data_IF_129347663942
#
_entry.id   IF_129347663942
#
_cell.length_a   1.000
_cell.length_b   1.000
_cell.length_c   1.000
_cell.angle_alpha   90.00
_cell.angle_beta   90.00
_cell.angle_gamma   90.00
#
_symmetry.space_group_name_H-M   'P 1'
#
loop_
_entity.id
_entity.type
_entity.pdbx_description
1 polymer ?
#
# COMPACT_ATOMS: atom_id res chain seq x y z
N UNK A 1 -4.89 16.19 53.68
CA UNK A 1 -3.84 16.38 53.23
C UNK A 1 -3.86 15.05 52.05
N UNK A 2 -3.74 15.59 51.11
CA UNK A 2 -3.93 14.61 49.50
C UNK A 2 -2.79 13.25 49.43
N UNK A 3 -2.94 12.32 49.97
CA UNK A 3 -1.86 10.97 49.67
C UNK A 3 -1.37 11.01 48.11
N UNK A 4 -0.09 11.14 48.80
CA UNK A 4 1.15 11.13 47.56
C UNK A 4 0.82 10.16 46.64
N UNK A 5 0.26 8.84 46.98
CA UNK A 5 -0.38 7.70 46.29
C UNK A 5 -1.28 8.46 45.07
N UNK A 6 -2.04 8.92 45.71
CA UNK A 6 -3.13 9.59 44.75
C UNK A 6 -2.45 10.56 43.72
N UNK A 7 -1.46 11.34 43.92
CA UNK A 7 -0.79 12.34 43.10
C UNK A 7 -0.04 11.66 41.94
N UNK A 8 0.87 10.57 42.41
CA UNK A 8 1.81 9.59 41.54
C UNK A 8 0.82 8.39 40.81
N UNK A 9 -0.23 8.31 41.16
CA UNK A 9 -1.12 7.34 40.09
C UNK A 9 -1.82 7.96 39.31
N UNK A 10 -2.19 9.64 39.28
CA UNK A 10 -3.20 10.66 38.86
C UNK A 10 -1.87 11.02 37.36
N UNK A 11 -0.61 11.34 37.58
CA UNK A 11 0.49 11.54 36.85
C UNK A 11 0.70 10.40 36.40
N UNK A 12 0.75 8.88 36.83
CA UNK A 12 0.81 8.10 35.76
C UNK A 12 0.05 7.38 34.96
N UNK A 13 -1.36 8.13 35.62
CA UNK A 13 -2.81 7.25 34.12
C UNK A 13 -2.27 8.62 32.98
N UNK A 14 -2.46 9.93 33.54
CA UNK A 14 -2.28 10.62 32.39
C UNK A 14 -0.82 10.85 31.47
N UNK A 15 0.43 10.14 32.25
CA UNK A 15 1.38 10.08 30.87
C UNK A 15 1.23 9.02 30.09
N UNK A 16 0.00 7.05 30.15
CA UNK A 16 -0.49 6.58 29.92
C UNK A 16 -1.55 7.01 28.43
N UNK A 17 -1.97 7.91 29.16
CA UNK A 17 -2.99 8.66 28.09
C UNK A 17 -2.42 9.38 27.03
N UNK A 18 -1.31 10.01 27.29
CA UNK A 18 -0.73 10.63 26.08
C UNK A 18 0.39 9.79 25.45
N UNK A 19 0.66 8.63 25.75
CA UNK A 19 1.71 7.82 24.96
C UNK A 19 0.27 7.10 24.05
N UNK A 20 -0.49 6.56 24.98
CA UNK A 20 -1.56 5.97 24.06
C UNK A 20 -2.13 6.82 22.89
N UNK A 21 -2.38 7.93 22.80
CA UNK A 21 -2.63 9.35 21.88
C UNK A 21 -1.72 9.63 20.68
N UNK A 22 -0.24 9.35 21.32
CA UNK A 22 0.68 9.56 20.33
C UNK A 22 1.17 8.77 19.49
N UNK A 23 0.76 7.17 20.09
CA UNK A 23 0.78 6.16 19.86
C UNK A 23 0.12 5.86 18.37
N UNK A 24 -1.51 6.37 18.71
CA UNK A 24 -2.66 5.75 17.70
C UNK A 24 -2.16 7.19 16.62
N UNK A 25 -1.92 8.22 17.07
CA UNK A 25 -1.54 9.12 16.14
C UNK A 25 -0.33 8.66 15.06
N UNK A 26 0.44 8.25 15.70
CA UNK A 26 1.93 7.62 14.82
C UNK A 26 1.45 6.71 13.62
N UNK A 27 0.49 5.62 14.55
CA UNK A 27 -0.07 4.53 13.75
C UNK A 27 -1.24 5.28 12.06
N UNK A 28 -1.91 5.73 12.75
CA UNK A 28 -2.79 6.81 11.67
C UNK A 28 -1.80 7.74 10.70
N UNK A 29 -0.86 8.31 10.92
CA UNK A 29 0.16 8.86 10.13
C UNK A 29 1.01 8.32 9.29
N UNK A 30 1.41 6.99 9.34
CA UNK A 30 2.10 5.76 8.87
C UNK A 30 1.01 5.39 7.95
N UNK A 31 0.08 5.18 8.27
CA UNK A 31 -0.67 4.81 7.55
C UNK A 31 -1.47 5.47 6.36
N UNK A 32 -1.74 6.37 6.95
CA UNK A 32 -1.82 7.61 5.66
C UNK A 32 -0.90 7.75 4.42
N UNK A 33 0.49 7.81 4.85
CA UNK A 33 1.66 7.56 3.84
C UNK A 33 1.70 6.31 3.10
N UNK A 34 1.47 5.00 3.63
CA UNK A 34 1.76 4.10 2.99
C UNK A 34 0.14 3.87 2.09
N UNK A 35 -0.83 4.31 2.14
CA UNK A 35 -1.97 4.40 1.90
C UNK A 35 -1.88 5.68 0.45
N UNK A 36 -1.33 7.02 0.52
CA UNK A 36 -0.59 7.38 -0.21
C UNK A 36 0.00 7.59 -1.33
N UNK A 37 1.18 6.59 -0.98
CA UNK A 37 2.82 5.87 -1.78
C UNK A 37 1.62 4.63 -2.43
N UNK A 38 1.20 3.38 -2.30
CA UNK A 38 0.64 2.85 -2.52
C UNK A 38 -0.80 3.56 -3.79
N UNK A 39 -1.28 4.27 -3.63
CA UNK A 39 -1.88 4.81 -5.01
C UNK A 39 -1.56 5.62 -6.04
N UNK A 40 -0.26 6.58 -5.49
CA UNK A 40 0.38 6.84 -6.47
C UNK A 40 1.09 5.58 -7.22
N UNK A 41 1.51 4.69 -6.44
CA UNK A 41 2.18 3.44 -7.38
C UNK A 41 0.93 2.90 -8.56
N UNK A 42 -0.03 2.63 -8.02
CA UNK A 42 -1.35 2.35 -8.69
C UNK A 42 -1.79 3.25 -9.73
N UNK A 43 -1.54 4.12 -9.90
CA UNK A 43 -1.64 5.00 -10.89
C UNK A 43 -0.79 5.09 -11.88
N UNK A 44 0.56 4.89 -11.34
CA UNK A 44 1.74 5.06 -12.78
C UNK A 44 1.51 3.45 -13.26
N UNK A 45 1.42 2.28 -12.06
CA UNK A 45 1.05 1.29 -13.12
C UNK A 45 -0.06 1.09 -14.32
N UNK A 46 -1.27 1.56 -14.09
CA UNK A 46 -2.07 1.99 -14.94
C UNK A 46 -1.57 2.76 -16.13
N UNK A 47 -0.56 4.15 -15.77
CA UNK A 47 -0.04 4.64 -16.84
C UNK A 47 0.34 3.75 -17.76
N UNK A 48 1.20 3.42 -16.95
CA UNK A 48 2.38 1.97 -18.14
C UNK A 48 1.72 1.44 -18.90
N UNK A 49 0.27 0.73 -18.20
CA UNK A 49 -0.44 -0.70 -18.84
C UNK A 49 -1.22 0.05 -20.17
N UNK A 50 -1.77 1.26 -20.06
CA UNK A 50 -2.32 1.81 -21.48
C UNK A 50 -1.48 2.53 -22.48
N UNK A 51 -0.32 1.73 -22.08
CA UNK A 51 0.92 2.32 -23.38
C UNK A 51 1.11 3.77 -23.41
N UNK A 52 1.02 4.57 -22.54
CA UNK A 52 1.19 5.49 -22.58
C UNK A 52 2.73 6.20 -22.24
N UNK A 53 3.58 4.75 -21.76
CA UNK A 53 4.85 5.26 -21.58
C UNK A 53 6.01 4.61 -21.98
N UNK A 54 5.24 3.74 -23.51
CA UNK A 54 6.22 3.00 -23.92
C UNK A 54 6.33 1.46 -24.11
N UNK A 55 6.86 0.68 -24.83
CA UNK A 55 6.92 -0.78 -24.52
C UNK A 55 8.11 -1.79 -23.52
N UNK A 56 9.15 -1.14 -23.79
CA UNK A 56 9.78 -0.97 -22.89
C UNK A 56 9.44 -1.50 -21.24
N UNK A 57 8.73 -0.49 -20.91
CA UNK A 57 8.25 -0.31 -19.05
C UNK A 57 7.25 -1.34 -19.29
N UNK A 58 6.11 -1.29 -20.26
CA UNK A 58 4.89 -2.56 -20.48
C UNK A 58 6.02 -4.30 -20.38
N UNK A 59 6.58 -4.07 -21.08
CA UNK A 59 7.23 -5.72 -20.67
C UNK A 59 8.18 -6.26 -19.51
N UNK A 60 8.72 -4.64 -18.76
CA UNK A 60 9.05 -4.66 -17.64
C UNK A 60 8.32 -5.09 -16.33
N UNK A 61 7.00 -4.32 -16.28
CA UNK A 61 5.79 -4.72 -15.73
C UNK A 61 5.42 -6.30 -15.75
N UNK A 62 5.56 -6.32 -16.96
CA UNK A 62 4.87 -7.87 -17.45
C UNK A 62 5.75 -8.96 -17.04
N UNK A 63 7.02 -9.00 -16.41
CA UNK A 63 7.87 -9.52 -16.71
C UNK A 63 8.27 -10.22 -17.50
N UNK A 64 7.90 -10.09 -18.61
CA UNK A 64 8.64 -10.48 -19.70
C UNK A 64 10.18 -10.35 -20.04
N UNK A 65 11.28 -11.06 -19.10
CA UNK A 65 12.16 -10.70 -19.33
C UNK A 65 12.82 -12.27 -20.27
N UNK A 66 14.19 -11.88 -20.77
CA UNK A 66 14.78 -13.22 -21.44
C UNK A 66 15.21 -14.38 -20.82
N UNK A 67 16.02 -13.68 -19.46
CA UNK A 67 16.56 -14.78 -18.72
C UNK A 67 15.50 -15.48 -17.79
N UNK A 68 15.73 -16.86 -17.40
CA UNK A 68 15.23 -17.76 -16.48
C UNK A 68 15.77 -17.18 -15.29
N UNK A 69 15.25 -16.79 -14.59
CA UNK A 69 15.44 -16.46 -12.91
C UNK A 69 16.49 -17.66 -12.10
N UNK A 70 17.02 -17.23 -11.12
CA UNK A 70 17.55 -18.63 -10.53
C UNK A 70 16.73 -19.43 -9.38
N UNK A 71 16.82 -20.43 -9.03
CA UNK A 71 16.28 -21.41 -8.61
C UNK A 71 16.47 -21.36 -7.03
N UNK A 72 14.91 -20.57 -6.89
CA UNK A 72 14.62 -20.21 -5.03
C UNK A 72 13.35 -19.06 -5.07
N UNK A 73 12.83 -18.89 -4.30
CA UNK A 73 11.65 -18.25 -3.68
C UNK A 73 11.53 -17.57 -4.65
N UNK A 74 10.77 -17.09 -5.09
CA UNK A 74 10.49 -15.30 -5.95
C UNK A 74 10.56 -14.38 -5.03
N UNK A 75 11.22 -13.32 -5.41
CA UNK A 75 10.81 -12.18 -4.58
C UNK A 75 9.75 -12.00 -4.69
N UNK A 76 8.86 -10.69 -4.26
CA UNK A 76 7.55 -10.24 -4.04
C UNK A 76 7.97 -9.05 -5.27
N UNK A 77 7.43 -8.66 -6.72
CA UNK A 77 7.71 -8.05 -7.54
C UNK A 77 6.54 -6.46 -7.35
N UNK A 78 6.52 -5.73 -8.02
CA UNK A 78 5.55 -4.69 -8.13
C UNK A 78 4.12 -5.14 -8.78
N UNK A 79 4.48 -5.82 -10.17
CA UNK A 79 3.13 -6.60 -10.25
C UNK A 79 2.67 -7.18 -9.57
N UNK A 80 3.07 -8.00 -8.61
CA UNK A 80 2.11 -8.58 -7.35
C UNK A 80 1.47 -7.80 -6.68
N UNK A 81 2.07 -6.65 -6.26
CA UNK A 81 1.48 -5.84 -5.61
C UNK A 81 0.42 -5.23 -6.25
N UNK A 82 0.37 -4.65 -7.24
CA UNK A 82 -0.82 -4.13 -8.16
C UNK A 82 -1.63 -5.33 -8.25
N UNK A 83 -1.58 -6.51 -8.83
CA UNK A 83 -2.30 -7.60 -8.59
C UNK A 83 -3.35 -7.40 -7.67
N UNK A 84 -3.07 -8.01 -6.38
CA UNK A 84 -2.97 -7.31 -4.92
C UNK A 84 -3.89 -6.53 -4.48
N UNK A 85 -3.37 -5.35 -4.50
CA UNK A 85 -4.50 -4.41 -4.71
C UNK A 85 -5.69 -3.71 -5.80
N UNK A 86 -5.53 -4.73 -6.76
CA UNK A 86 -6.69 -4.18 -8.02
C UNK A 86 -7.55 -5.26 -7.66
N UNK A 87 -7.22 -6.50 -6.85
CA UNK A 87 -8.04 -7.62 -6.79
C UNK A 87 -8.05 -8.43 -8.02
N UNK A 88 -6.80 -8.69 -8.78
CA UNK A 88 -6.79 -9.13 -9.84
C UNK A 88 -5.63 -10.51 -9.51
N UNK A 89 -6.13 -11.70 -10.35
CA UNK A 89 -5.62 -12.95 -10.81
C UNK A 89 -4.18 -12.81 -11.34
N UNK A 90 -4.15 -12.44 -12.58
CA UNK A 90 -3.04 -12.42 -13.68
C UNK A 90 -3.10 -10.74 -14.19
N UNK A 91 -1.75 -10.70 -15.28
CA UNK A 91 -1.25 -9.21 -15.40
C UNK A 91 -2.33 -8.60 -16.59
N UNK A 92 -3.35 -9.97 -16.91
CA UNK A 92 -4.16 -9.51 -18.27
C UNK A 92 -5.72 -9.27 -17.69
N UNK A 93 -5.38 -9.37 -16.73
CA UNK A 93 -7.13 -9.09 -15.89
C UNK A 93 -6.62 -7.46 -15.68
N UNK A 94 -5.86 -7.95 -15.05
CA UNK A 94 -4.89 -6.07 -14.53
C UNK A 94 -5.09 -5.16 -15.36
N UNK A 95 -4.21 -5.57 -16.39
CA UNK A 95 -4.51 -4.59 -17.59
C UNK A 95 -5.79 -4.25 -18.27
N UNK A 96 -6.52 -5.18 -18.77
CA UNK A 96 -7.92 -4.58 -18.60
C UNK A 96 -9.02 -4.14 -17.79
N UNK A 97 -8.46 -4.09 -16.34
CA UNK A 97 -8.90 -3.01 -15.50
C UNK A 97 -8.30 -1.26 -15.71
N UNK A 98 -7.04 -1.81 -16.00
CA UNK A 98 -6.20 -0.93 -16.38
C UNK A 98 -6.87 0.14 -17.60
N UNK A 99 -7.04 -0.49 -18.57
CA UNK A 99 -7.63 -0.07 -19.63
C UNK A 99 -9.21 1.00 -19.98
N UNK A 100 -9.87 0.31 -18.67
CA UNK A 100 -10.86 1.23 -18.17
C UNK A 100 -10.23 2.27 -17.03
N UNK A 101 -10.62 3.56 -17.37
CA UNK A 101 -9.63 4.87 -16.71
C UNK A 101 -10.66 5.15 -15.23
N UNK A 102 -12.04 4.86 -15.73
CA UNK A 102 -12.97 5.19 -14.66
C UNK A 102 -12.76 3.97 -13.41
N UNK A 103 -13.29 2.58 -13.72
CA UNK A 103 -12.78 1.94 -13.00
C UNK A 103 -11.55 1.76 -12.34
N UNK A 104 -10.50 1.97 -13.05
CA UNK A 104 -8.93 2.05 -12.65
C UNK A 104 -9.04 3.37 -11.21
N UNK A 105 -9.88 4.39 -11.64
CA UNK A 105 -9.29 5.67 -10.76
C UNK A 105 -10.39 5.09 -9.54
N UNK A 106 -11.63 4.74 -9.40
CA UNK A 106 -12.04 4.34 -8.42
C UNK A 106 -11.74 3.13 -7.63
N UNK A 107 -10.79 2.43 -8.16
CA UNK A 107 -10.11 1.51 -7.27
C UNK A 107 -9.08 2.14 -6.44
N UNK A 108 -8.61 3.08 -7.43
CA UNK A 108 -7.13 3.46 -6.65
C UNK A 108 -7.70 4.67 -5.60
N UNK A 109 -8.90 5.16 -5.89
CA UNK A 109 -9.74 6.13 -4.69
C UNK A 109 -9.60 5.49 -3.21
N UNK A 110 -10.07 4.19 -3.46
CA UNK A 110 -11.13 3.17 -2.50
C UNK A 110 -10.01 2.22 -2.07
N UNK A 111 -8.68 2.36 -2.23
CA UNK A 111 -7.50 1.54 -1.83
C UNK A 111 -7.68 1.59 -0.15
N UNK A 112 -8.05 0.59 0.47
CA UNK A 112 -7.62 0.15 1.67
C UNK A 112 -6.34 0.27 2.34
N UNK A 113 -5.53 0.14 2.90
CA UNK A 113 -4.21 -0.22 3.70
C UNK A 113 -4.81 -1.34 4.67
N UNK A 114 -6.02 -1.65 4.95
CA UNK A 114 -6.01 -2.41 6.01
C UNK A 114 -5.98 -3.82 6.38
N UNK A 115 -5.79 -4.33 5.00
CA UNK A 115 -5.74 -5.68 4.73
C UNK A 115 -4.46 -6.62 4.78
N UNK A 116 -3.86 -5.55 4.17
CA UNK A 116 -2.45 -6.64 3.98
C UNK A 116 -1.54 -7.22 5.38
N UNK A 117 -1.75 -8.25 5.53
CA UNK A 117 -1.90 -9.05 6.61
C UNK A 117 -0.74 -9.61 7.00
#
# INVERSE_FOLDING_TARGET
>A
MYDTVYLTTRQKKTARNTVQYLTTRQKKTARNTVSYINKRKLRYAGHIMRDSSGPLLQLHLAGKIEEKRGQGRPRRKWMDDVKEWSGSTSYGDTKRKADNRVEWRDMVANLRTEDAT
#
